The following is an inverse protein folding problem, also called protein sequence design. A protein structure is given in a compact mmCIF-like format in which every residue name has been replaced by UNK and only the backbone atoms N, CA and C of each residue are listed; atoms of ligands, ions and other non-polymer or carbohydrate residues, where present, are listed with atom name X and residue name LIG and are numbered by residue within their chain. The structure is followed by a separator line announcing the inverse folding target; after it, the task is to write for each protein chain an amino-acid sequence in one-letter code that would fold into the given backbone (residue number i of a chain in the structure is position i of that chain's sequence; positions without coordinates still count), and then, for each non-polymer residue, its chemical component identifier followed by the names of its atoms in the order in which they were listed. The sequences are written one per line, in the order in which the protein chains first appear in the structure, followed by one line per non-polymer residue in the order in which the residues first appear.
data_IF_725502949232
#
_entry.id   IF_725502949232
#
_cell.length_a   1.000
_cell.length_b   1.000
_cell.length_c   1.000
_cell.angle_alpha   90.00
_cell.angle_beta   90.00
_cell.angle_gamma   90.00
#
_symmetry.space_group_name_H-M   'P 1'
#
loop_
_entity.id
_entity.type
_entity.pdbx_description
1 polymer ?
#
# COMPACT_ATOMS: atom_id res chain seq x y z
N UNK A 1 16.51 -22.54 7.31
CA UNK A 1 15.97 -21.61 8.56
C UNK A 1 17.69 -22.19 9.42
N UNK A 2 18.54 -21.23 9.15
CA UNK A 2 19.95 -21.12 9.51
C UNK A 2 19.60 -21.47 11.10
N UNK A 3 20.97 -22.18 12.17
CA UNK A 3 21.34 -21.78 13.17
C UNK A 3 21.43 -21.19 13.99
N UNK A 4 21.02 -19.53 13.30
CA UNK A 4 21.89 -18.06 13.72
C UNK A 4 20.53 -17.95 14.88
N UNK A 5 21.12 -18.09 15.90
CA UNK A 5 20.20 -18.30 17.49
C UNK A 5 19.69 -16.23 17.67
N UNK A 6 20.11 -15.63 16.94
CA UNK A 6 19.19 -14.03 17.59
C UNK A 6 18.37 -13.59 16.09
N UNK A 7 18.01 -14.58 15.93
CA UNK A 7 16.32 -14.41 14.71
C UNK A 7 15.63 -15.46 15.02
N UNK A 8 14.31 -14.95 15.71
CA UNK A 8 13.35 -15.80 15.87
C UNK A 8 12.14 -15.73 14.85
N UNK A 9 11.10 -16.53 14.71
CA UNK A 9 10.46 -16.59 13.28
C UNK A 9 9.06 -16.90 13.81
N UNK A 10 7.91 -16.29 13.35
CA UNK A 10 6.57 -16.69 13.52
C UNK A 10 6.35 -17.36 12.56
N UNK A 11 5.90 -19.12 12.41
CA UNK A 11 5.37 -19.74 11.52
C UNK A 11 3.89 -19.92 11.25
N UNK A 12 3.17 -19.73 10.95
CA UNK A 12 1.96 -20.56 10.29
C UNK A 12 1.18 -21.51 9.70
N UNK A 13 1.60 -22.34 10.36
CA UNK A 13 1.78 -24.33 9.85
C UNK A 13 0.07 -24.51 10.06
N UNK A 14 0.05 -24.62 8.43
CA UNK A 14 -1.18 -25.61 8.12
C UNK A 14 -1.04 -26.73 8.62
N UNK A 15 -2.60 -27.23 9.27
CA UNK A 15 -2.63 -28.40 9.86
C UNK A 15 -2.82 -29.43 8.39
N UNK A 16 -2.48 -30.61 8.62
CA UNK A 16 -3.00 -31.96 7.95
C UNK A 16 -4.43 -31.76 7.33
N UNK A 17 -5.53 -31.29 7.93
CA UNK A 17 -6.77 -31.22 7.70
C UNK A 17 -6.74 -30.08 6.14
N UNK A 18 -5.98 -28.86 6.87
CA UNK A 18 -5.93 -27.85 6.23
C UNK A 18 -5.02 -28.01 4.42
N UNK A 19 -4.40 -29.01 4.49
CA UNK A 19 -3.86 -29.34 3.17
C UNK A 19 -4.76 -30.56 2.01
N UNK A 20 -5.50 -31.14 3.45
CA UNK A 20 -6.47 -31.53 2.09
C UNK A 20 -7.70 -31.04 1.66
N UNK A 21 -7.61 -29.60 2.11
CA UNK A 21 -8.46 -28.79 1.53
C UNK A 21 -8.08 -28.23 0.07
N UNK A 22 -7.02 -28.10 -0.38
CA UNK A 22 -6.29 -28.04 -1.58
C UNK A 22 -6.79 -28.57 -2.34
N UNK A 23 -7.00 -28.14 -3.76
CA UNK A 23 -7.47 -29.16 -5.00
C UNK A 23 -6.49 -30.46 -5.07
N UNK A 24 -7.29 -31.02 -5.79
CA UNK A 24 -6.56 -33.04 -5.73
C UNK A 24 -4.82 -32.51 -7.05
N UNK A 25 -4.37 -33.16 -6.20
CA UNK A 25 -2.69 -33.08 -6.66
C UNK A 25 -1.96 -31.83 -6.81
N UNK A 26 -2.53 -30.97 -6.08
CA UNK A 26 -1.66 -29.82 -5.63
C UNK A 26 -0.11 -29.73 -5.14
N UNK A 27 -0.23 -30.91 -4.04
CA UNK A 27 0.71 -31.09 -3.01
C UNK A 27 1.60 -31.98 -3.60
N UNK A 28 1.18 -32.74 -4.84
CA UNK A 28 2.30 -33.55 -5.62
C UNK A 28 3.04 -32.41 -6.53
N UNK A 29 2.32 -31.68 -7.03
CA UNK A 29 2.83 -30.52 -8.08
C UNK A 29 3.77 -29.77 -7.33
N UNK A 30 3.58 -29.60 -5.45
CA UNK A 30 3.92 -28.29 -5.34
C UNK A 30 5.78 -29.30 -4.84
N UNK A 31 5.56 -30.85 -4.88
CA UNK A 31 6.20 -31.64 -4.28
C UNK A 31 7.39 -31.97 -5.52
N UNK A 32 6.56 -31.96 -6.90
CA UNK A 32 8.00 -32.17 -7.90
C UNK A 32 9.21 -30.62 -8.00
N UNK A 33 10.46 -31.57 -7.94
CA UNK A 33 11.30 -30.84 -8.09
C UNK A 33 11.61 -29.68 -9.27
N UNK A 34 10.90 -29.83 -10.27
CA UNK A 34 10.85 -28.69 -11.20
C UNK A 34 10.11 -27.57 -10.58
N UNK A 35 9.00 -27.40 -9.63
CA UNK A 35 8.56 -26.61 -9.22
C UNK A 35 9.42 -26.19 -7.64
N UNK A 36 10.24 -26.62 -7.71
CA UNK A 36 11.08 -26.04 -6.22
C UNK A 36 10.66 -24.57 -6.10
N UNK A 37 11.22 -23.75 -6.93
CA UNK A 37 10.35 -21.69 -7.03
C UNK A 37 9.45 -21.93 -6.03
N UNK A 38 8.34 -22.81 -6.77
CA UNK A 38 6.91 -22.23 -6.58
C UNK A 38 6.70 -22.78 -4.75
N UNK A 39 7.30 -24.53 -4.51
CA UNK A 39 7.00 -24.64 -3.10
C UNK A 39 7.91 -23.92 -2.22
N UNK A 40 9.07 -23.63 -2.49
CA UNK A 40 9.72 -22.35 -1.88
C UNK A 40 9.07 -21.20 -1.30
N UNK A 41 7.99 -20.30 -2.50
CA UNK A 41 7.38 -19.11 -2.37
C UNK A 41 6.35 -19.43 -1.38
N UNK A 42 5.68 -20.39 -1.77
CA UNK A 42 4.90 -20.95 -0.83
C UNK A 42 4.98 -21.33 0.75
N UNK A 43 6.17 -21.90 1.15
CA UNK A 43 6.55 -22.09 1.90
C UNK A 43 6.99 -20.74 2.84
N UNK A 44 7.71 -20.24 2.12
CA UNK A 44 8.13 -19.18 2.57
C UNK A 44 7.18 -17.78 2.91
N UNK A 45 5.99 -17.83 2.72
CA UNK A 45 4.95 -17.24 2.79
C UNK A 45 4.24 -17.65 4.23
N UNK A 46 4.33 -18.68 4.40
CA UNK A 46 3.70 -19.09 5.76
C UNK A 46 4.61 -18.62 7.09
N UNK A 47 6.39 -18.23 6.88
CA UNK A 47 7.07 -17.65 7.50
C UNK A 47 7.14 -16.29 7.37
N UNK A 48 7.45 -15.52 8.98
CA UNK A 48 7.71 -14.02 9.09
C UNK A 48 9.20 -14.58 9.75
N UNK A 49 9.94 -13.65 9.32
CA UNK A 49 11.55 -13.74 10.16
C UNK A 49 11.42 -12.54 11.08
N UNK A 50 11.83 -12.32 12.06
CA UNK A 50 12.07 -11.40 12.97
C UNK A 50 12.71 -11.06 14.13
N UNK A 51 13.27 -9.50 13.42
CA UNK A 51 14.93 -9.63 14.20
C UNK A 51 14.88 -9.43 15.78
N UNK A 52 13.59 -9.04 16.72
CA UNK A 52 13.47 -8.89 17.79
C UNK A 52 11.86 -9.81 18.41
N UNK A 53 11.74 -9.70 19.67
CA UNK A 53 11.22 -11.17 20.70
C UNK A 53 9.83 -11.41 19.51
N UNK A 54 9.11 -12.40 20.11
CA UNK A 54 8.36 -13.38 18.86
C UNK A 54 6.91 -12.18 18.49
N UNK A 55 6.35 -11.95 17.61
CA UNK A 55 5.58 -11.05 17.43
C UNK A 55 4.26 -11.60 17.92
N UNK A 56 3.61 -10.83 18.68
CA UNK A 56 2.39 -10.65 19.22
C UNK A 56 1.20 -10.38 17.55
N UNK A 57 0.55 -11.11 16.99
CA UNK A 57 0.15 -11.19 15.96
C UNK A 57 -1.07 -9.80 15.78
N UNK A 58 -1.74 -10.02 17.15
CA UNK A 58 -2.62 -9.11 17.73
C UNK A 58 -2.77 -7.46 17.62
N UNK A 59 -1.28 -7.02 17.17
CA UNK A 59 -1.04 -6.18 17.04
C UNK A 59 -0.61 -5.51 15.40
N UNK A 60 -1.08 -6.14 15.13
CA UNK A 60 -0.84 -6.09 13.72
C UNK A 60 -2.18 -6.46 12.24
N UNK A 61 -2.32 -5.68 11.57
CA UNK A 61 -3.30 -5.56 10.31
C UNK A 61 -2.81 -6.10 9.47
N UNK A 62 -1.52 -5.95 9.13
CA UNK A 62 -0.83 -6.74 7.97
C UNK A 62 0.46 -6.99 8.18
N UNK A 63 1.12 -8.55 7.85
CA UNK A 63 2.31 -9.13 8.09
C UNK A 63 3.20 -8.60 6.51
N UNK A 64 4.54 -8.64 6.73
CA UNK A 64 5.26 -8.81 5.33
C UNK A 64 6.12 -10.18 5.81
N UNK A 65 5.74 -10.82 4.92
CA UNK A 65 6.16 -12.13 4.74
C UNK A 65 7.77 -12.17 4.61
N UNK A 66 8.40 -13.49 4.51
CA UNK A 66 9.78 -13.87 4.06
C UNK A 66 9.66 -13.49 2.48
N UNK A 67 8.50 -14.06 1.74
CA UNK A 67 8.86 -13.73 0.17
C UNK A 67 8.50 -12.17 0.07
N UNK A 68 8.60 -11.43 0.99
CA UNK A 68 7.97 -9.34 0.72
C UNK A 68 6.41 -9.74 0.48
N UNK A 69 5.96 -10.62 0.20
CA UNK A 69 4.23 -10.42 0.09
C UNK A 69 3.71 -9.63 1.66
N UNK A 70 2.43 -9.37 1.24
CA UNK A 70 1.93 -8.90 2.55
C UNK A 70 0.90 -9.85 2.43
N UNK A 71 0.03 -10.19 3.74
CA UNK A 71 -1.23 -10.57 4.21
C UNK A 71 -1.64 -9.96 5.42
N UNK A 72 -2.86 -10.02 5.09
CA UNK A 72 -3.80 -9.36 6.05
C UNK A 72 -4.03 -10.35 7.41
N UNK A 73 -3.95 -9.41 8.54
CA UNK A 73 -4.10 -10.26 9.57
C UNK A 73 -5.65 -9.53 10.13
N UNK A 74 -6.41 -10.22 10.69
CA UNK A 74 -7.82 -9.62 11.68
C UNK A 74 -7.52 -10.48 12.70
N UNK A 75 -7.03 -10.28 13.65
CA UNK A 75 -6.55 -10.94 14.97
C UNK A 75 -8.11 -11.15 15.98
N UNK A 76 -9.31 -10.13 15.98
CA UNK A 76 -10.53 -9.82 16.40
C UNK A 76 -11.21 -10.94 15.60
N UNK A 77 -10.96 -11.56 14.37
CA UNK A 77 -11.84 -12.66 14.06
C UNK A 77 -11.41 -13.89 13.81
N UNK A 78 -9.83 -14.00 14.06
CA UNK A 78 -9.43 -15.02 14.60
C UNK A 78 -9.38 -15.42 13.03
N UNK A 79 -8.20 -14.39 12.22
CA UNK A 79 -8.24 -14.98 10.17
C UNK A 79 -6.58 -14.45 10.26
N UNK A 80 -6.36 -14.54 9.41
CA UNK A 80 -4.79 -14.63 8.31
C UNK A 80 -5.04 -14.76 7.07
N UNK A 81 -5.05 -14.14 6.35
CA UNK A 81 -6.17 -14.44 4.70
C UNK A 81 -6.56 -14.38 4.59
N UNK A 82 -7.08 -15.75 3.90
CA UNK A 82 -8.27 -16.26 3.70
C UNK A 82 -8.78 -17.80 4.77
N UNK A 83 -7.24 -18.05 6.18
CA UNK A 83 -7.29 -19.45 6.75
C UNK A 83 -7.87 -18.25 8.23
N UNK A 84 -8.02 -19.29 9.11
CA UNK A 84 -8.67 -19.21 10.18
C UNK A 84 -7.16 -19.94 11.28
N UNK A 85 -7.44 -19.28 12.54
CA UNK A 85 -6.32 -19.57 13.48
C UNK A 85 -7.15 -21.07 14.35
N UNK A 86 -6.52 -21.93 14.63
CA UNK A 86 -6.63 -22.90 15.27
C UNK A 86 -7.17 -22.54 16.44
N UNK A 87 -6.25 -21.62 17.40
CA UNK A 87 -6.64 -21.31 18.67
C UNK A 87 -5.31 -22.17 19.61
N UNK A 88 -4.70 -23.07 19.10
CA UNK A 88 -3.87 -23.42 19.41
C UNK A 88 -2.19 -22.65 18.91
N UNK A 89 -1.67 -22.16 19.84
CA UNK A 89 0.03 -21.33 19.70
C UNK A 89 1.06 -22.10 20.63
N UNK A 90 1.89 -22.82 19.96
CA UNK A 90 3.08 -23.30 20.10
C UNK A 90 4.03 -22.51 20.33
N UNK A 91 5.01 -22.45 21.23
CA UNK A 91 5.80 -21.68 21.76
C UNK A 91 6.99 -22.47 21.43
N UNK A 92 8.33 -21.70 20.75
CA UNK A 92 9.12 -22.62 20.27
C UNK A 92 10.79 -21.83 20.91
N UNK A 93 12.18 -22.46 20.87
CA UNK A 93 12.84 -21.53 21.71
C UNK A 93 13.77 -20.37 20.85
N UNK A 94 12.83 -20.50 19.42
CA UNK A 94 13.37 -19.24 18.32
C UNK A 94 12.31 -18.86 17.96
N UNK A 95 10.97 -18.87 17.99
CA UNK A 95 10.01 -18.76 17.79
C UNK A 95 8.55 -19.13 18.27
N UNK A 96 7.32 -18.90 17.48
CA UNK A 96 6.17 -19.42 17.53
C UNK A 96 5.87 -20.00 16.28
N UNK A 97 4.42 -20.99 16.58
CA UNK A 97 3.99 -21.34 15.62
C UNK A 97 2.52 -21.16 16.18
N UNK A 98 1.38 -20.85 14.96
CA UNK A 98 0.30 -21.04 14.94
C UNK A 98 -0.32 -21.84 14.28
N UNK A 99 -1.44 -22.29 14.64
CA UNK A 99 -1.81 -23.22 13.44
C UNK A 99 -3.10 -22.64 12.52
N UNK A 100 -3.05 -22.97 11.74
CA UNK A 100 -4.09 -22.23 10.98
C UNK A 100 -4.84 -23.83 9.94
N UNK A 101 -6.13 -23.10 9.38
CA UNK A 101 -7.00 -24.36 9.01
C UNK A 101 -6.71 -23.99 7.51
N UNK A 102 -6.18 -23.85 6.71
CA UNK A 102 -5.73 -23.57 5.41
C UNK A 102 -4.58 -23.23 4.73
N UNK A 103 -4.22 -23.94 3.71
CA UNK A 103 -2.23 -23.52 3.22
C UNK A 103 -2.67 -21.93 2.59
N UNK A 104 -2.02 -21.00 3.69
CA UNK A 104 -1.73 -19.61 2.88
C UNK A 104 -1.40 -19.74 1.22
N UNK A 105 -1.72 -18.96 0.54
CA UNK A 105 -1.00 -18.82 -1.09
C UNK A 105 -0.78 -17.51 -1.24
N UNK A 106 0.20 -16.87 -1.85
CA UNK A 106 0.63 -15.98 -2.35
C UNK A 106 -0.14 -15.03 -3.06
N UNK A 107 -0.60 -13.64 -3.01
CA UNK A 107 -1.30 -13.06 -4.07
C UNK A 107 -0.52 -12.90 -5.25
N UNK A 108 -0.64 -13.27 -6.78
CA UNK A 108 0.34 -12.95 -8.11
C UNK A 108 -0.39 -12.18 -8.84
N UNK A 109 -1.73 -11.27 -8.33
CA UNK A 109 -2.24 -10.18 -8.78
C UNK A 109 -1.14 -8.82 -8.69
N UNK A 110 -0.96 -8.10 -9.12
CA UNK A 110 -0.04 -7.12 -9.20
C UNK A 110 -1.29 -6.08 -8.86
N UNK A 111 -0.75 -4.61 -8.43
CA UNK A 111 -1.92 -3.37 -7.89
C UNK A 111 -2.83 -3.88 -9.13
N UNK A 112 -2.41 -2.98 -10.35
CA UNK A 112 -3.73 -2.65 -11.21
C UNK A 112 -4.39 -4.50 -11.25
N UNK A 113 -4.18 -5.09 -11.55
CA UNK A 113 -4.84 -6.57 -11.77
C UNK A 113 -5.69 -6.67 -10.56
N UNK A 114 -5.09 -6.49 -9.19
CA UNK A 114 -6.42 -6.00 -8.41
C UNK A 114 -7.27 -5.34 -8.19
N UNK A 115 -6.94 -4.26 -8.32
CA UNK A 115 -7.91 -2.96 -9.45
C UNK A 115 -8.80 -3.11 -9.75
N UNK A 116 -8.44 -3.96 -11.36
CA UNK A 116 -9.89 -4.14 -11.91
C UNK A 116 -10.35 -5.48 -11.68
N UNK A 117 -10.06 -6.63 -11.11
CA UNK A 117 -10.92 -6.99 -10.59
C UNK A 117 -11.75 -7.11 -9.22
N UNK A 118 -11.83 -5.99 -8.67
CA UNK A 118 -12.78 -5.58 -7.34
C UNK A 118 -13.73 -5.19 -8.14
N UNK A 119 -14.02 -4.68 -9.31
CA UNK A 119 -15.12 -4.17 -9.95
C UNK A 119 -15.77 -2.52 -9.10
N UNK A 120 -14.93 -2.25 -7.73
CA UNK A 120 -15.16 -0.54 -7.63
C UNK A 120 -14.73 0.59 -7.69
N UNK A 121 -13.55 -0.23 -8.92
CA UNK A 121 -12.48 0.91 -9.56
C UNK A 121 -12.67 1.09 -11.08
N UNK A 122 -13.72 0.69 -11.76
CA UNK A 122 -13.65 1.22 -12.82
C UNK A 122 -13.45 2.59 -13.50
N UNK A 123 -13.17 3.44 -12.88
CA UNK A 123 -13.31 4.54 -13.61
C UNK A 123 -11.57 4.39 -13.18
N UNK A 124 -11.61 4.41 -12.42
CA UNK A 124 -9.77 4.75 -11.74
C UNK A 124 -8.78 3.60 -13.01
N UNK A 125 -9.24 2.79 -13.11
CA UNK A 125 -8.54 1.63 -13.58
C UNK A 125 -8.70 1.79 -15.02
N UNK A 126 -9.68 2.71 -15.66
CA UNK A 126 -9.71 3.56 -16.85
C UNK A 126 -8.79 4.60 -17.23
N UNK A 127 -8.58 5.61 -16.20
CA UNK A 127 -7.96 6.90 -15.95
C UNK A 127 -5.99 6.32 -15.76
N UNK A 128 -6.23 4.95 -14.96
CA UNK A 128 -4.41 4.21 -15.01
C UNK A 128 -4.08 4.33 -16.37
N UNK A 129 -5.24 3.42 -17.47
CA UNK A 129 -4.65 3.16 -18.88
C UNK A 129 -4.23 4.52 -19.50
N UNK A 130 -5.33 5.43 -19.40
CA UNK A 130 -5.38 6.13 -20.15
C UNK A 130 -4.11 7.29 -20.19
N UNK A 131 -3.71 7.60 -18.66
CA UNK A 131 -2.85 7.95 -18.25
C UNK A 131 -1.73 7.46 -18.71
N UNK A 132 -1.42 6.37 -19.23
CA UNK A 132 -0.29 5.56 -19.81
C UNK A 132 1.04 5.15 -18.32
N UNK A 133 0.12 4.73 -17.48
CA UNK A 133 0.48 5.04 -16.04
C UNK A 133 0.84 3.24 -15.38
N UNK A 134 -0.18 2.36 -15.91
CA UNK A 134 -0.25 1.30 -16.19
C UNK A 134 0.82 0.15 -15.74
N UNK A 135 2.09 0.53 -16.00
CA UNK A 135 3.62 -0.19 -16.07
C UNK A 135 4.20 0.35 -14.46
N UNK A 136 4.09 1.97 -14.18
CA UNK A 136 4.06 1.90 -12.41
C UNK A 136 3.43 1.05 -11.50
N UNK A 137 2.38 0.62 -11.97
CA UNK A 137 1.15 -0.14 -11.08
C UNK A 137 1.49 -1.99 -11.29
N UNK A 138 2.32 -2.31 -12.10
CA UNK A 138 2.44 -3.82 -12.60
C UNK A 138 3.92 -3.89 -12.32
N UNK A 139 4.86 -2.75 -12.15
CA UNK A 139 6.29 -2.96 -11.45
C UNK A 139 6.36 -3.81 -10.21
N UNK A 140 6.77 -4.65 -10.67
CA UNK A 140 7.00 -5.94 -9.68
C UNK A 140 8.47 -5.78 -8.79
N UNK A 141 9.32 -4.97 -9.26
CA UNK A 141 10.82 -5.01 -8.71
C UNK A 141 10.57 -3.72 -7.13
N UNK A 142 9.69 -2.89 -7.31
CA UNK A 142 9.38 -1.99 -6.28
C UNK A 142 8.21 -2.28 -5.49
N UNK A 143 7.61 -2.00 -4.16
CA UNK A 143 6.73 -2.63 -2.98
C UNK A 143 5.96 -0.92 -3.12
N UNK A 144 4.65 -0.85 -3.70
CA UNK A 144 3.88 0.41 -3.24
C UNK A 144 2.62 0.51 -2.77
N UNK A 145 2.57 1.24 -2.35
CA UNK A 145 0.50 1.96 -1.53
C UNK A 145 0.06 2.72 -2.65
N UNK A 146 -1.18 2.31 -3.10
CA UNK A 146 -2.03 2.92 -3.73
C UNK A 146 -3.44 3.17 -2.83
N UNK A 147 -3.46 4.48 -3.12
CA UNK A 147 -4.86 5.09 -2.09
C UNK A 147 -5.51 5.54 -3.72
N UNK A 148 -6.67 4.20 -3.51
CA UNK A 148 -7.59 4.09 -4.69
C UNK A 148 -9.10 4.43 -4.49
N UNK A 149 -9.30 5.56 -5.28
CA UNK A 149 -11.22 6.06 -5.02
C UNK A 149 -12.03 5.16 -5.66
N UNK A 150 -12.91 5.14 -5.55
CA UNK A 150 -14.11 3.77 -6.10
C UNK A 150 -14.78 4.82 -7.31
N UNK A 151 -15.50 3.95 -7.81
CA UNK A 151 -16.66 5.03 -8.73
C UNK A 151 -17.12 6.25 -8.18
N UNK A 152 -17.72 5.61 -6.38
CA UNK A 152 -18.71 6.69 -6.19
C UNK A 152 -17.88 7.71 -5.38
N UNK A 153 -16.32 7.52 -5.35
CA UNK A 153 -15.41 9.05 -4.76
C UNK A 153 -15.58 9.63 -6.33
N UNK A 154 -15.30 9.13 -7.27
CA UNK A 154 -15.42 9.82 -8.13
C UNK A 154 -16.84 10.59 -9.18
N UNK A 155 -17.86 10.21 -8.48
CA UNK A 155 -19.36 11.00 -8.59
C UNK A 155 -19.14 12.31 -7.96
N UNK A 156 -18.70 12.05 -6.66
CA UNK A 156 -18.14 13.86 -6.44
C UNK A 156 -17.70 14.83 -6.97
N UNK A 157 -16.64 14.45 -8.23
CA UNK A 157 -16.73 15.55 -8.85
C UNK A 157 -17.59 16.00 -9.56
N UNK A 158 -17.20 17.56 -9.79
CA UNK A 158 -18.33 17.97 -11.38
C UNK A 158 -18.38 17.49 -12.20
N UNK A 159 -19.53 16.77 -12.56
CA UNK A 159 -19.85 15.56 -14.01
C UNK A 159 -18.95 16.11 -14.83
N UNK A 160 -18.64 17.25 -15.65
CA UNK A 160 -17.71 17.81 -16.46
C UNK A 160 -16.31 17.63 -16.47
N UNK A 161 -16.09 17.82 -14.92
CA UNK A 161 -14.29 17.51 -14.52
C UNK A 161 -13.70 15.69 -14.72
N UNK A 162 -15.25 14.92 -14.12
CA UNK A 162 -14.63 13.41 -14.93
C UNK A 162 -14.50 13.28 -16.42
N UNK A 163 -15.31 14.18 -17.11
CA UNK A 163 -15.35 13.92 -18.55
C UNK A 163 -14.18 14.73 -19.13
N UNK A 164 -13.91 15.47 -18.88
CA UNK A 164 -12.95 15.97 -19.37
C UNK A 164 -11.47 15.95 -19.19
N UNK A 165 -10.92 15.13 -18.10
CA UNK A 165 -10.18 13.98 -17.52
C UNK A 165 -9.58 13.18 -18.89
N UNK A 166 -10.26 12.69 -19.44
CA UNK A 166 -9.99 12.06 -20.00
C UNK A 166 -9.85 12.32 -21.97
N UNK A 167 -10.05 13.98 -21.66
CA UNK A 167 -9.56 14.59 -23.08
C UNK A 167 -8.32 14.79 -23.72
N UNK A 168 -7.80 14.44 -24.73
CA UNK A 168 -6.04 14.37 -24.77
C UNK A 168 -5.38 15.99 -24.44
N UNK A 169 -6.31 17.14 -24.35
CA UNK A 169 -5.75 17.91 -24.01
C UNK A 169 -5.33 18.52 -22.38
N UNK A 170 -5.53 16.90 -21.17
CA UNK A 170 -5.89 16.95 -20.05
C UNK A 170 -4.89 15.71 -19.62
N UNK A 171 -4.41 15.53 -20.43
CA UNK A 171 -3.40 13.93 -20.56
C UNK A 171 -2.61 14.34 -19.49
N UNK A 172 -1.32 15.08 -19.25
CA UNK A 172 -0.51 15.67 -18.40
C UNK A 172 -1.18 15.91 -17.41
N UNK A 173 -2.60 16.34 -17.50
CA UNK A 173 -3.25 16.51 -15.71
C UNK A 173 -3.79 15.42 -14.92
N UNK A 174 -4.05 14.37 -16.32
CA UNK A 174 -4.55 12.71 -15.42
C UNK A 174 -3.59 12.04 -15.16
N UNK A 175 -2.21 12.25 -15.54
CA UNK A 175 -1.49 11.73 -15.47
C UNK A 175 -0.78 11.91 -13.82
N UNK A 176 -0.42 13.19 -13.86
CA UNK A 176 -0.44 14.12 -12.36
C UNK A 176 -1.33 13.33 -11.12
N UNK A 177 -2.45 12.86 -11.44
CA UNK A 177 -3.33 12.83 -10.92
C UNK A 177 -3.52 11.71 -10.60
N UNK A 178 -2.97 10.68 -11.21
CA UNK A 178 -2.57 9.47 -11.33
C UNK A 178 -1.43 9.03 -10.15
N UNK A 179 -0.37 9.82 -10.68
CA UNK A 179 0.64 10.02 -9.70
C UNK A 179 0.68 10.65 -8.34
N UNK A 180 -0.71 10.87 -7.89
CA UNK A 180 -0.86 11.17 -6.71
C UNK A 180 -1.54 10.25 -5.85
N UNK A 181 -1.64 9.37 -6.42
CA UNK A 181 -2.89 8.33 -6.02
C UNK A 181 -1.59 7.77 -5.42
N UNK A 182 -0.17 7.13 -5.99
CA UNK A 182 0.41 6.13 -5.54
C UNK A 182 1.32 6.78 -5.11
N UNK A 183 1.84 5.77 -4.22
CA UNK A 183 3.73 6.28 -3.33
C UNK A 183 4.55 5.12 -3.77
N UNK A 184 5.88 4.94 -3.95
CA UNK A 184 6.92 4.48 -3.83
C UNK A 184 7.17 3.71 -2.60
N UNK A 185 6.76 3.54 -1.80
CA UNK A 185 6.59 3.24 -0.01
C UNK A 185 5.36 2.35 0.58
N UNK A 186 5.51 1.18 1.27
CA UNK A 186 4.32 0.52 1.99
C UNK A 186 4.25 1.29 2.93
N UNK A 187 2.59 1.77 3.26
CA UNK A 187 1.99 2.28 3.96
C UNK A 187 1.18 1.70 4.98
N UNK A 188 1.62 0.67 5.54
CA UNK A 188 0.43 -0.30 5.75
C UNK A 188 -0.29 0.51 7.13
N UNK A 189 -1.57 0.44 7.38
CA UNK A 189 -2.23 0.89 8.32
C UNK A 189 -2.48 0.33 9.67
N UNK A 190 -2.66 1.13 10.96
CA UNK A 190 -2.28 0.24 12.21
C UNK A 190 -0.21 0.27 12.31
N UNK A 191 -0.35 -1.34 13.05
CA UNK A 191 0.91 -1.85 13.67
C UNK A 191 1.59 -2.43 12.20
N UNK A 192 2.61 -1.95 11.15
CA UNK A 192 3.15 -3.02 10.31
C UNK A 192 4.65 -4.13 10.66
N UNK A 193 4.55 -5.39 10.45
CA UNK A 193 5.46 -6.02 11.25
C UNK A 193 7.00 -5.70 10.56
N UNK A 194 6.95 -4.72 9.38
CA UNK A 194 8.21 -4.66 8.54
C UNK A 194 9.01 -3.96 8.89
N UNK A 195 8.90 -3.06 10.08
CA UNK A 195 9.98 -2.14 10.70
C UNK A 195 9.76 -0.44 9.71
N UNK A 196 8.78 -0.48 8.96
CA UNK A 196 9.01 0.80 8.02
C UNK A 196 7.92 1.23 7.60
N UNK A 197 7.39 2.38 8.54
CA UNK A 197 6.23 3.52 8.56
C UNK A 197 4.75 2.96 8.70
N UNK A 198 4.06 2.98 9.38
CA UNK A 198 2.64 2.36 9.42
C UNK A 198 1.87 3.80 9.48
N UNK A 199 0.74 3.79 8.87
CA UNK A 199 -0.24 4.99 9.16
C UNK A 199 -0.79 5.31 10.59
N UNK A 200 -0.41 4.47 11.46
CA UNK A 200 -0.95 4.40 12.59
C UNK A 200 0.17 5.45 13.73
N UNK A 201 1.19 6.30 12.88
CA UNK A 201 2.65 6.62 13.89
C UNK A 201 2.21 8.23 13.28
N UNK A 202 1.76 9.30 13.86
CA UNK A 202 1.29 10.43 14.14
C UNK A 202 2.28 11.20 13.35
N UNK A 203 3.90 10.71 12.49
CA UNK A 203 4.61 11.65 12.00
C UNK A 203 5.21 11.24 10.49
N UNK A 204 4.19 10.47 9.77
CA UNK A 204 4.56 10.12 8.68
C UNK A 204 4.15 10.75 7.46
N UNK A 205 4.35 11.45 7.03
CA UNK A 205 3.92 12.29 5.42
C UNK A 205 4.58 11.24 4.59
N UNK A 206 3.82 10.53 3.70
CA UNK A 206 4.39 9.71 2.05
C UNK A 206 4.30 11.27 1.35
N UNK A 207 5.37 10.77 0.27
CA UNK A 207 5.13 11.55 -0.76
C UNK A 207 4.54 10.71 -2.35
N UNK A 208 3.94 11.29 -2.57
CA UNK A 208 3.28 10.72 -3.87
C UNK A 208 4.40 10.28 -5.15
N UNK A 209 4.29 9.61 -6.01
CA UNK A 209 5.10 9.66 -7.12
C UNK A 209 4.80 10.70 -7.97
N UNK A 210 4.48 11.07 -7.94
CA UNK A 210 4.20 12.96 -8.68
C UNK A 210 5.09 13.51 -7.89
N UNK A 211 5.63 12.99 -6.25
CA UNK A 211 6.74 14.38 -5.93
C UNK A 211 6.09 15.35 -4.57
N UNK A 212 4.70 15.07 -4.49
CA UNK A 212 4.00 15.95 -3.64
C UNK A 212 3.99 15.25 -2.41
N UNK A 213 3.89 16.29 -1.08
CA UNK A 213 3.95 15.13 0.16
C UNK A 213 1.82 15.11 0.28
N UNK A 214 1.38 13.75 0.39
CA UNK A 214 0.54 13.65 0.80
C UNK A 214 -0.02 13.90 2.34
N UNK A 215 -1.05 14.93 2.77
CA UNK A 215 -1.89 14.75 3.87
C UNK A 215 -1.93 13.68 4.49
N UNK A 216 -1.59 12.87 5.47
CA UNK A 216 -2.01 11.94 5.76
C UNK A 216 -2.69 12.25 7.62
N UNK A 217 -4.10 12.18 7.81
CA UNK A 217 -4.43 12.35 9.26
C UNK A 217 -4.80 11.07 9.73
N UNK A 218 -4.60 10.84 11.43
CA UNK A 218 -4.91 9.72 11.78
C UNK A 218 -6.11 10.30 13.16
N UNK A 219 -7.37 9.87 13.20
CA UNK A 219 -7.95 10.30 14.32
C UNK A 219 -8.45 9.07 14.87
N UNK A 220 -8.70 8.37 16.28
CA UNK A 220 -8.88 7.06 16.90
C UNK A 220 -9.97 6.96 16.26
N UNK A 221 -11.14 6.89 15.25
CA UNK A 221 -11.48 6.72 14.45
C UNK A 221 -11.49 6.90 13.16
N UNK A 222 -10.75 7.61 12.51
CA UNK A 222 -11.19 7.53 10.65
C UNK A 222 -9.57 8.13 10.24
N UNK A 223 -9.02 7.89 9.04
CA UNK A 223 -7.57 7.96 8.79
C UNK A 223 -8.24 8.54 7.46
N UNK A 224 -7.51 9.66 7.12
CA UNK A 224 -8.19 10.70 5.68
C UNK A 224 -6.52 10.55 5.06
N UNK A 225 -6.43 10.91 4.14
CA UNK A 225 -5.47 11.35 3.03
C UNK A 225 -5.63 12.47 2.28
N UNK A 226 -5.08 13.51 2.33
CA UNK A 226 -5.05 14.76 1.49
C UNK A 226 -6.78 15.09 1.22
N UNK A 227 -7.48 14.67 2.81
CA UNK A 227 -8.75 14.94 3.17
C UNK A 227 -10.02 14.21 2.52
N UNK A 228 -9.28 13.19 1.96
CA UNK A 228 -10.00 11.51 1.46
C UNK A 228 -10.19 10.73 2.67
N UNK A 229 -11.22 10.30 2.77
CA UNK A 229 -11.74 8.88 3.92
C UNK A 229 -10.79 7.83 3.44
N UNK A 230 -9.92 7.21 4.08
CA UNK A 230 -9.59 5.84 3.88
C UNK A 230 -10.82 5.44 4.47
N UNK A 231 -11.77 4.08 3.54
CA UNK A 231 -12.89 3.16 4.10
C UNK A 231 -12.40 2.11 3.96
N UNK A 232 -11.53 1.12 3.51
CA UNK A 232 -10.83 0.00 4.09
C UNK A 232 -9.32 0.35 3.48
N UNK A 233 -8.45 -0.91 4.59
CA UNK A 233 -7.13 -0.75 4.56
C UNK A 233 -6.24 -2.00 4.09
N UNK A 234 -4.99 -1.87 3.68
CA UNK A 234 -4.62 -3.05 3.75
C UNK A 234 -4.69 -4.24 3.03
N UNK A 235 -5.27 -3.62 1.40
CA UNK A 235 -5.93 -4.94 0.35
C UNK A 235 -4.28 -5.66 0.55
N UNK A 236 -3.43 -6.87 0.33
CA UNK A 236 -2.36 -6.78 -0.43
C UNK A 236 -2.51 -7.43 -1.73
N UNK A 237 -1.53 -6.82 -2.56
CA UNK A 237 -0.82 -7.61 -3.62
C UNK A 237 0.17 -7.73 -3.76
N UNK A 238 0.92 -8.52 -5.32
CA UNK A 238 2.48 -9.03 -5.36
C UNK A 238 3.03 -7.56 -5.19
N UNK A 239 2.65 -6.64 -5.42
CA UNK A 239 3.92 -5.78 -5.76
C UNK A 239 3.47 -4.43 -4.51
N UNK A 240 2.51 -4.65 -3.44
CA UNK A 240 2.30 -3.62 -2.70
C UNK A 240 0.91 -3.63 -2.15
N UNK A 241 0.44 -2.90 -1.65
CA UNK A 241 -0.80 -2.58 -0.82
C UNK A 241 -1.94 -1.24 -1.39
N UNK A 242 -3.23 -1.97 -1.34
CA UNK A 242 -4.01 -0.84 -1.42
C UNK A 242 -4.64 -0.34 -0.65
N UNK A 243 -5.22 1.19 -0.08
CA UNK A 243 -5.98 1.47 0.48
C UNK A 243 -7.22 2.27 -0.45
N UNK A 244 -8.84 1.87 -0.07
CA UNK A 244 -9.49 2.28 -0.61
C UNK A 244 -10.05 3.58 -0.10
N UNK A 245 -10.42 4.49 -0.56
CA UNK A 245 -10.62 5.82 -0.07
C UNK A 245 -12.00 6.48 -1.00
N UNK A 246 -12.60 7.02 -0.08
CA UNK A 246 -13.93 8.11 -0.47
C UNK A 246 -13.83 9.19 -1.25
N UNK A 247 -12.96 9.51 -1.60
CA UNK A 247 -12.78 11.15 -2.79
C UNK A 247 -11.61 10.66 -3.70
N UNK A 248 -11.44 11.34 -4.37
CA UNK A 248 -10.35 11.47 -5.52
C UNK A 248 -9.36 12.70 -4.86
N UNK A 249 -8.39 11.96 -4.52
CA UNK A 249 -6.98 13.12 -4.08
C UNK A 249 -6.42 14.30 -5.50
N UNK A 250 -6.21 15.33 -5.37
CA UNK A 250 -5.79 16.29 -6.71
C UNK A 250 -4.47 16.41 -6.02
N UNK A 251 -3.43 16.67 -6.90
CA UNK A 251 -2.27 17.27 -7.07
C UNK A 251 -2.58 18.80 -6.30
N UNK A 252 -1.61 19.48 -5.93
CA UNK A 252 -1.60 20.79 -5.57
C UNK A 252 -1.73 21.87 -6.61
N UNK A 253 -1.95 22.49 -7.64
CA UNK A 253 -1.73 23.53 -8.56
C UNK A 253 -1.06 24.53 -8.47
N UNK A 254 -0.92 24.56 -7.45
CA UNK A 254 -0.07 26.75 -7.04
C UNK A 254 1.15 26.00 -6.73
N UNK A 255 2.13 26.67 -7.00
CA UNK A 255 3.52 26.72 -6.79
C UNK A 255 3.95 27.36 -5.18
N UNK A 256 4.82 27.14 -4.64
CA UNK A 256 4.76 27.92 -3.24
C UNK A 256 4.82 29.23 -3.55
N UNK A 257 5.67 29.56 -5.12
CA UNK A 257 5.82 31.13 -4.69
C UNK A 257 4.37 31.71 -5.34
N UNK A 258 3.67 30.85 -5.65
CA UNK A 258 2.23 31.53 -6.60
C UNK A 258 1.46 31.58 -5.23
N UNK A 259 1.48 30.93 -4.22
CA UNK A 259 0.66 30.50 -2.79
C UNK A 259 1.34 32.09 -1.79
N UNK A 260 2.57 32.23 -2.26
CA UNK A 260 3.25 33.66 -1.47
C UNK A 260 2.89 34.46 -2.09
N UNK A 261 2.91 34.72 -3.10
CA UNK A 261 2.30 36.24 -4.09
C UNK A 261 1.17 36.70 -3.80
N UNK A 262 0.23 35.60 -3.60
CA UNK A 262 -0.89 35.53 -3.98
C UNK A 262 -1.90 36.18 -2.39
N UNK A 263 -1.00 36.08 -1.31
CA UNK A 263 -1.22 36.14 -0.28
C UNK A 263 -0.86 37.89 0.59
N UNK A 264 -1.26 38.30 0.61
CA UNK A 264 -1.13 39.71 1.66
C UNK A 264 -0.28 39.76 2.80
N UNK A 265 -0.43 38.91 3.25
CA UNK A 265 0.45 38.35 4.67
C UNK A 265 1.47 38.08 4.67
N UNK A 266 1.79 37.70 3.55
CA UNK A 266 3.30 37.07 2.50
C UNK A 266 4.32 38.66 1.90
N UNK A 267 3.28 39.67 1.52
CA UNK A 267 4.00 40.24 0.64
C UNK A 267 5.75 41.00 1.15
N UNK A 268 6.25 40.91 2.25
CA UNK A 268 7.00 40.94 2.13
C UNK A 268 8.11 39.99 2.09
N UNK A 269 8.42 38.82 2.26
CA UNK A 269 8.84 37.33 1.93
C UNK A 269 8.59 37.47 0.20
N UNK A 270 7.74 37.77 -0.05
CA UNK A 270 7.45 37.34 -1.92
C UNK A 270 8.65 38.69 -2.59
N UNK A 271 8.72 40.07 -2.03
CA UNK A 271 9.68 40.73 -2.30
C UNK A 271 11.03 40.39 -1.77
N UNK A 272 11.22 39.91 -0.68
CA UNK A 272 12.84 39.64 -0.25
C UNK A 272 13.06 38.26 -1.26
N UNK A 273 11.77 37.20 -1.99
CA UNK A 273 12.60 36.21 -2.52
C UNK A 273 12.78 36.90 -4.21
N UNK A 274 12.08 37.53 -4.22
CA UNK A 274 12.50 38.15 -5.88
C UNK A 274 13.80 38.99 -5.73
N UNK A 275 14.29 39.69 -4.97
CA UNK A 275 15.77 40.54 -4.86
C UNK A 275 16.85 39.61 -4.60
N UNK A 276 16.21 38.28 -4.18
CA UNK A 276 17.67 37.26 -3.60
C UNK A 276 17.38 36.12 -4.67
N UNK A 277 16.68 36.74 -5.92
CA UNK A 277 16.50 35.09 -7.06
C UNK A 277 15.99 33.98 -7.02
N UNK A 278 15.66 33.81 -5.15
CA UNK A 278 15.28 32.57 -4.87
C UNK A 278 13.59 32.26 -5.20
N UNK A 279 12.47 33.07 -6.23
CA UNK A 279 11.76 32.86 -6.33
C UNK A 279 11.94 31.65 -7.72
N UNK A 280 12.97 31.72 -8.39
CA UNK A 280 12.75 31.16 -9.51
C UNK A 280 12.81 29.50 -9.26
N UNK A 281 13.56 28.89 -8.06
CA UNK A 281 13.85 27.69 -7.58
C UNK A 281 12.14 27.19 -6.81
N UNK A 282 11.47 27.94 -6.56
CA UNK A 282 10.15 28.36 -5.92
C UNK A 282 8.86 28.34 -6.64
N UNK A 283 9.16 28.11 -8.14
CA UNK A 283 8.13 28.69 -9.10
C UNK A 283 7.77 27.30 -9.55
N UNK A 284 8.80 26.10 -9.54
CA UNK A 284 8.80 24.84 -9.72
C UNK A 284 7.28 23.74 -9.23
N UNK A 285 6.76 23.62 -9.85
CA UNK A 285 5.47 22.36 -9.23
C UNK A 285 6.11 21.31 -8.94
N UNK A 286 7.51 20.98 -9.65
CA UNK A 286 7.89 19.10 -9.72
C UNK A 286 8.85 19.70 -8.61
N UNK A 287 9.68 20.27 -7.65
CA UNK A 287 10.34 20.30 -6.95
C UNK A 287 10.13 20.34 -5.39
N UNK A 288 9.98 19.69 -4.57
CA UNK A 288 9.41 19.83 -3.09
C UNK A 288 10.80 21.08 -2.52
N UNK A 289 10.27 21.63 -1.44
CA UNK A 289 10.72 22.65 -0.72
C UNK A 289 9.90 22.73 0.66
N UNK A 290 10.95 23.40 1.66
CA UNK A 290 10.26 23.91 3.27
C UNK A 290 10.97 25.33 2.94
N UNK A 291 9.87 26.29 3.63
CA UNK A 291 10.26 27.69 4.02
C UNK A 291 9.83 28.15 5.42
#
# INVERSE_FOLDING_TARGET
LSENTSTSYTVFAPTDAAFKKLAKGTVQTLLDPRNDDRLEEVFGFHVKEISEAPIFIEKYSILRMTTRQFISVNYKEGTIGDARFTGQVIPCSNGVIYLIDKVLTPTTDDLFQRLQKDGRFTIFTKAITASRQGKLFQNMHSLYTTFAPTDDAFKKLPAKTVESLFLPENDERLEDIIKHHITEQVFAYGKSSGGRRSLGVSDVTPFSAFGQQLNYKFNRKHATIDGAKIIETDIPCANGIIHVIDDVILPAEKSLLELIKNQKRFSTLARLLKETGLDLPLASSRTTFTI
#
